data_IF_586451202988
#
_entry.id   IF_586451202988
#
_cell.length_a   1.000
_cell.length_b   1.000
_cell.length_c   1.000
_cell.angle_alpha   90.00
_cell.angle_beta   90.00
_cell.angle_gamma   90.00
#
_symmetry.space_group_name_H-M   'P 1'
#
loop_
_entity.id
_entity.type
_entity.pdbx_description
1 polymer ?
#
# COMPACT_ATOMS: atom_id res chain seq x y z
N UNK A 1 -60.56 14.00 30.33
CA UNK A 1 -59.65 14.59 29.82
C UNK A 1 -58.07 14.26 29.37
N UNK A 2 -58.38 12.50 28.33
CA UNK A 2 -56.89 12.01 28.35
C UNK A 2 -57.38 10.76 27.86
N UNK A 3 -58.10 10.97 26.21
CA UNK A 3 -58.29 9.99 25.11
C UNK A 3 -58.64 10.97 24.16
N UNK A 4 -58.68 12.52 23.85
CA UNK A 4 -58.37 12.86 22.47
C UNK A 4 -57.03 13.00 22.19
N UNK A 5 -56.13 12.74 22.97
CA UNK A 5 -54.55 13.09 22.38
C UNK A 5 -54.08 11.85 21.70
N UNK A 6 -54.94 10.29 21.87
CA UNK A 6 -54.04 8.90 20.95
C UNK A 6 -54.88 8.87 19.52
N UNK A 7 -56.30 9.55 19.27
CA UNK A 7 -56.74 9.57 17.83
C UNK A 7 -55.42 10.35 17.29
N UNK A 8 -55.09 11.77 17.35
CA UNK A 8 -54.56 12.87 16.69
C UNK A 8 -52.86 11.76 16.27
N UNK A 9 -52.35 10.73 16.55
CA UNK A 9 -51.19 10.09 15.99
C UNK A 9 -51.53 9.03 15.29
N UNK A 10 -52.83 8.41 15.37
CA UNK A 10 -53.49 7.79 14.34
C UNK A 10 -53.89 8.07 13.48
N UNK A 11 -54.14 9.49 12.82
CA UNK A 11 -54.77 10.19 11.44
C UNK A 11 -53.33 10.20 11.24
N UNK A 12 -52.07 10.43 12.23
CA UNK A 12 -50.73 10.96 11.23
C UNK A 12 -49.88 9.79 10.72
N UNK A 13 -50.64 8.84 10.79
CA UNK A 13 -49.98 6.97 10.48
C UNK A 13 -50.19 6.63 9.16
N UNK A 14 -51.87 6.70 8.86
CA UNK A 14 -52.55 6.68 7.92
C UNK A 14 -51.92 7.83 6.25
N UNK A 15 -51.23 9.04 6.57
CA UNK A 15 -50.95 10.01 5.62
C UNK A 15 -49.73 9.86 4.91
N UNK A 16 -48.72 8.64 5.52
CA UNK A 16 -47.53 8.11 4.66
C UNK A 16 -47.20 6.56 4.57
N UNK A 17 -48.60 6.54 3.29
CA UNK A 17 -48.21 5.43 2.52
C UNK A 17 -47.76 5.84 0.89
N UNK A 18 -46.44 5.33 1.22
CA UNK A 18 -45.55 5.80 -0.26
C UNK A 18 -46.56 5.09 -1.27
N UNK A 19 -46.99 5.48 -2.79
CA UNK A 19 -47.67 5.14 -3.82
C UNK A 19 -46.72 4.64 -4.71
N UNK A 20 -47.48 3.44 -4.79
CA UNK A 20 -46.61 2.55 -5.78
C UNK A 20 -46.56 2.89 -7.44
N UNK A 21 -45.80 3.59 -7.98
CA UNK A 21 -45.60 3.48 -9.29
C UNK A 21 -43.73 4.08 -9.84
N UNK A 22 -43.36 3.62 -10.91
CA UNK A 22 -43.92 2.50 -11.62
C UNK A 22 -42.51 2.12 -12.51
N UNK A 23 -43.07 1.04 -12.90
CA UNK A 23 -42.17 -0.04 -13.96
C UNK A 23 -41.93 0.49 -14.96
N UNK A 24 -40.93 0.51 -15.63
CA UNK A 24 -40.49 0.67 -17.25
C UNK A 24 -39.47 1.13 -17.07
N UNK A 25 -37.93 1.26 -17.78
CA UNK A 25 -38.28 0.17 -19.21
C UNK A 25 -37.15 -0.29 -19.15
N UNK A 26 -37.15 -1.46 -19.84
CA UNK A 26 -35.59 -2.13 -20.06
C UNK A 26 -35.60 -1.88 -21.92
N UNK A 27 -34.09 -0.52 -22.03
CA UNK A 27 -33.96 -0.41 -23.30
C UNK A 27 -32.75 -0.13 -22.85
N UNK A 28 -31.21 -0.14 -23.60
CA UNK A 28 -30.54 -1.25 -23.96
C UNK A 28 -29.21 -0.09 -24.82
N UNK A 29 -28.04 -0.55 -25.01
CA UNK A 29 -27.17 0.05 -25.62
C UNK A 29 -26.01 -1.75 -25.12
N UNK A 30 -26.23 -2.50 -25.65
CA UNK A 30 -25.20 -3.14 -26.07
C UNK A 30 -25.02 -2.66 -27.66
N UNK A 31 -23.56 -2.39 -28.04
CA UNK A 31 -22.99 -2.24 -29.36
C UNK A 31 -21.43 -1.34 -28.99
N UNK A 32 -20.66 -1.67 -28.95
CA UNK A 32 -19.41 -0.75 -29.12
C UNK A 32 -17.80 -2.00 -29.30
N UNK A 33 -18.00 -3.56 -29.25
CA UNK A 33 -16.61 -3.75 -29.87
C UNK A 33 -17.16 -3.60 -31.19
N UNK A 34 -15.63 -3.79 -32.07
CA UNK A 34 -15.50 -3.31 -33.20
C UNK A 34 -15.84 -2.20 -33.65
N UNK A 35 -15.20 -1.40 -33.84
CA UNK A 35 -14.12 -0.50 -34.61
C UNK A 35 -12.99 0.09 -34.33
N UNK A 36 -11.79 -0.53 -34.34
CA UNK A 36 -10.30 0.18 -34.04
C UNK A 36 -9.35 -1.35 -34.77
N UNK A 37 -9.71 -2.19 -35.52
CA UNK A 37 -9.24 -3.12 -36.61
C UNK A 37 -9.51 -2.65 -37.86
N UNK A 38 -8.54 -1.46 -38.30
CA UNK A 38 -8.34 -1.53 -39.44
C UNK A 38 -7.81 0.34 -39.81
N UNK A 39 -6.91 0.13 -40.42
CA UNK A 39 -5.72 1.27 -40.93
C UNK A 39 -4.52 0.87 -40.50
N UNK A 40 -3.64 1.06 -40.93
CA UNK A 40 -2.62 0.31 -42.26
C UNK A 40 -1.46 0.15 -42.56
N UNK A 41 -2.10 -1.75 -43.04
CA UNK A 41 -0.41 -1.52 -43.24
C UNK A 41 0.40 -0.53 -43.77
N UNK A 42 1.85 -0.30 -43.94
CA UNK A 42 1.97 0.88 -44.34
C UNK A 42 4.17 0.33 -44.04
N UNK A 43 4.89 -0.35 -44.75
CA UNK A 43 5.36 -0.56 -45.25
C UNK A 43 6.83 0.08 -44.64
N UNK A 44 7.62 0.30 -43.80
CA UNK A 44 9.29 0.41 -43.59
C UNK A 44 10.17 -0.30 -43.19
N UNK A 45 10.29 -0.34 -44.61
CA UNK A 45 11.52 -1.42 -44.55
C UNK A 45 13.18 -0.85 -44.71
N UNK A 46 14.22 -0.98 -43.29
CA UNK A 46 14.89 -0.72 -43.17
C UNK A 46 16.17 -1.50 -43.27
N UNK A 47 17.31 -1.25 -43.96
CA UNK A 47 18.43 -1.96 -44.26
C UNK A 47 19.07 -2.72 -43.46
N UNK A 48 19.15 -4.37 -43.42
CA UNK A 48 20.37 -4.83 -42.66
C UNK A 48 21.52 -4.96 -43.89
N UNK A 49 22.23 -3.76 -43.35
CA UNK A 49 23.48 -2.93 -43.85
C UNK A 49 24.44 -4.75 -43.76
N UNK A 50 24.72 -5.60 -44.42
CA UNK A 50 26.06 -6.58 -44.53
C UNK A 50 27.18 -5.81 -44.93
N UNK A 51 27.81 -5.53 -44.59
CA UNK A 51 29.31 -5.02 -44.58
C UNK A 51 29.91 -6.02 -44.65
N UNK A 52 30.84 -6.28 -45.50
CA UNK A 52 31.55 -7.53 -46.65
C UNK A 52 32.79 -7.16 -45.93
N UNK A 53 33.54 -7.63 -44.99
CA UNK A 53 34.70 -7.55 -44.52
C UNK A 53 35.90 -8.52 -45.53
N UNK A 54 37.12 -7.54 -45.97
CA UNK A 54 37.77 -8.32 -47.06
C UNK A 54 38.71 -8.71 -46.13
N UNK A 55 39.01 -10.14 -46.01
CA UNK A 55 39.91 -10.66 -45.49
C UNK A 55 41.02 -10.68 -46.16
N UNK A 56 42.06 -9.63 -45.58
CA UNK A 56 43.19 -9.09 -46.25
C UNK A 56 44.27 -9.67 -44.77
N UNK A 57 45.02 -11.33 -45.36
CA UNK A 57 46.16 -11.79 -44.59
C UNK A 57 46.69 -11.14 -44.12
N UNK A 58 46.91 -11.21 -43.07
CA UNK A 58 48.02 -10.49 -42.16
C UNK A 58 49.78 -11.08 -42.35
N UNK A 59 50.68 -11.10 -42.54
CA UNK A 59 51.82 -11.10 -42.66
C UNK A 59 52.42 -11.97 -41.31
N UNK A 60 53.33 -13.16 -41.80
CA UNK A 60 53.52 -14.06 -40.44
C UNK A 60 54.21 -12.78 -39.81
N UNK A 61 54.33 -13.58 -38.43
CA UNK A 61 55.10 -12.99 -37.34
C UNK A 61 56.65 -13.01 -37.46
N UNK A 62 57.32 -12.00 -37.57
CA UNK A 62 58.78 -11.70 -37.44
C UNK A 62 59.30 -11.79 -35.83
N UNK A 63 59.87 -12.65 -35.52
CA UNK A 63 60.67 -12.67 -33.86
C UNK A 63 61.19 -11.56 -34.04
N UNK A 64 60.80 -10.48 -33.20
CA UNK A 64 61.49 -9.25 -32.58
C UNK A 64 62.35 -9.82 -31.17
N UNK A 65 63.47 -9.08 -31.18
CA UNK A 65 64.56 -9.51 -29.94
C UNK A 65 63.93 -8.86 -28.64
N UNK A 66 63.82 -9.93 -27.53
CA UNK A 66 63.62 -9.34 -26.39
C UNK A 66 64.11 -7.95 -25.88
N UNK A 67 63.52 -7.24 -25.60
CA UNK A 67 64.26 -6.08 -24.51
C UNK A 67 64.47 -6.80 -23.01
N UNK A 68 65.31 -6.26 -22.48
CA UNK A 68 66.01 -6.41 -20.95
C UNK A 68 65.25 -5.48 -19.85
N UNK A 69 64.16 -5.72 -19.42
CA UNK A 69 63.51 -5.09 -18.19
C UNK A 69 64.31 -4.35 -17.79
N UNK A 70 64.06 -2.66 -17.35
CA UNK A 70 65.09 -1.48 -16.55
C UNK A 70 64.33 -1.70 -15.29
N UNK A 71 64.55 -1.52 -14.01
CA UNK A 71 64.76 -2.14 -13.23
C UNK A 71 63.41 -0.64 -12.67
N UNK A 72 62.61 -1.07 -12.19
CA UNK A 72 61.15 -0.22 -11.85
C UNK A 72 61.67 0.38 -10.11
N UNK A 73 61.06 1.58 -9.52
CA UNK A 73 61.88 2.51 -8.98
C UNK A 73 61.21 1.87 -7.43
N UNK A 74 61.53 1.07 -6.25
CA UNK A 74 60.98 0.76 -5.39
C UNK A 74 59.96 1.93 -5.02
N UNK A 75 58.65 1.58 -4.83
CA UNK A 75 57.86 2.81 -3.81
C UNK A 75 58.66 2.34 -1.89
N UNK A 76 58.76 3.02 -0.91
CA UNK A 76 58.45 3.02 -0.02
C UNK A 76 57.46 1.94 0.95
N UNK A 77 57.66 1.05 1.71
CA UNK A 77 57.34 -0.11 2.54
C UNK A 77 56.01 1.04 3.48
N UNK A 78 54.44 1.13 2.78
CA UNK A 78 53.38 1.59 3.68
C UNK A 78 53.34 0.98 5.16
N UNK A 79 52.82 2.31 5.75
CA UNK A 79 53.41 1.69 7.43
C UNK A 79 51.49 0.82 7.03
N UNK A 80 52.01 -0.01 8.61
CA UNK A 80 50.74 -1.17 9.04
C UNK A 80 49.25 -0.40 8.78
N UNK A 81 48.05 -0.28 7.48
CA UNK A 81 46.82 0.18 8.26
C UNK A 81 46.49 -0.94 9.02
N UNK A 82 46.45 -0.18 10.37
CA UNK A 82 45.59 -0.39 11.71
C UNK A 82 43.99 0.00 10.79
N UNK A 83 43.13 -1.81 10.94
CA UNK A 83 41.88 -1.57 10.80
C UNK A 83 41.16 -0.87 11.71
N UNK A 84 40.54 0.50 12.11
CA UNK A 84 39.89 0.72 13.50
C UNK A 84 38.38 0.08 12.56
N UNK A 85 38.16 -0.43 13.94
CA UNK A 85 36.52 -1.55 13.59
C UNK A 85 35.84 -0.22 13.48
N UNK A 86 34.81 0.20 12.61
CA UNK A 86 33.79 0.63 12.07
C UNK A 86 32.87 0.75 13.48
N UNK A 87 32.60 1.65 13.65
CA UNK A 87 31.30 1.49 14.86
C UNK A 87 29.99 1.05 14.05
N UNK A 88 29.49 -0.42 15.02
CA UNK A 88 28.53 -0.88 14.57
C UNK A 88 27.18 -0.04 14.93
N UNK A 89 26.43 0.07 13.97
CA UNK A 89 25.35 0.89 14.35
C UNK A 89 24.47 -0.02 15.31
N UNK A 90 24.12 1.33 16.78
CA UNK A 90 23.06 0.62 17.87
C UNK A 90 21.71 0.76 17.02
N UNK A 91 21.16 -0.17 17.05
CA UNK A 91 19.44 -0.68 16.70
C UNK A 91 19.05 0.61 17.56
N UNK A 92 18.23 1.68 16.63
CA UNK A 92 17.65 2.71 17.46
C UNK A 92 15.91 2.57 17.83
N UNK A 93 15.53 1.05 17.32
CA UNK A 93 13.88 0.99 17.24
C UNK A 93 13.84 -0.17 18.49
N UNK A 94 12.90 0.22 18.89
CA UNK A 94 12.42 -0.54 20.25
C UNK A 94 12.45 -2.01 19.70
N UNK A 95 12.73 -2.75 21.22
CA UNK A 95 12.27 -4.18 20.38
C UNK A 95 10.65 -4.58 20.39
N UNK A 96 10.39 -5.54 19.81
CA UNK A 96 8.89 -5.70 19.50
C UNK A 96 8.45 -6.49 21.19
N UNK A 97 7.30 -5.61 20.67
CA UNK A 97 6.22 -6.17 22.06
C UNK A 97 4.73 -6.50 21.44
N UNK A 98 4.07 -7.99 21.55
CA UNK A 98 3.10 -8.48 21.14
C UNK A 98 2.13 -7.43 21.66
N UNK A 99 2.25 -7.10 22.75
CA UNK A 99 1.25 -6.36 23.86
C UNK A 99 1.15 -4.60 23.51
N UNK A 100 1.88 -4.03 22.31
CA UNK A 100 2.09 -2.57 22.33
C UNK A 100 2.42 -2.55 21.04
N UNK A 101 1.62 -2.00 20.03
CA UNK A 101 1.36 -2.49 18.59
C UNK A 101 2.60 -0.79 18.30
N UNK A 102 3.16 0.05 18.83
CA UNK A 102 3.57 1.16 18.80
C UNK A 102 4.99 0.61 18.35
N UNK A 103 5.29 -0.50 18.91
CA UNK A 103 6.31 -1.53 18.81
C UNK A 103 6.47 -2.39 17.02
N UNK A 104 5.41 -2.18 16.67
CA UNK A 104 4.95 -3.33 15.43
C UNK A 104 5.79 -2.58 14.08
N UNK A 105 6.15 -3.50 12.98
CA UNK A 105 6.78 -3.20 12.23
C UNK A 105 5.22 -3.45 11.11
N UNK A 106 5.19 -2.32 9.78
CA UNK A 106 4.59 -2.54 9.16
C UNK A 106 4.99 -2.95 7.09
N UNK A 107 4.73 -3.66 6.79
CA UNK A 107 5.92 -4.16 5.35
C UNK A 107 4.39 -4.75 4.52
N UNK A 108 5.04 -4.35 3.09
CA UNK A 108 4.47 -4.75 1.86
C UNK A 108 3.38 -6.24 2.43
N UNK A 109 3.99 -7.29 3.64
CA UNK A 109 3.30 -8.24 3.69
C UNK A 109 3.21 -8.79 4.92
N UNK A 110 3.76 -7.84 5.95
CA UNK A 110 3.29 -8.26 7.64
C UNK A 110 3.15 -7.11 8.16
N UNK A 111 2.17 -7.19 8.95
CA UNK A 111 1.77 -5.87 9.73
C UNK A 111 1.72 -6.46 11.29
N UNK A 112 2.38 -5.95 12.23
CA UNK A 112 3.06 -6.51 13.39
C UNK A 112 2.87 -8.14 13.16
N UNK A 113 1.82 -8.84 14.18
CA UNK A 113 1.86 -10.26 13.96
C UNK A 113 1.39 -10.97 12.73
N UNK A 114 0.62 -10.14 11.93
CA UNK A 114 -0.29 -10.75 11.11
C UNK A 114 0.77 -10.45 9.74
N UNK A 115 0.63 -11.63 9.00
CA UNK A 115 1.27 -11.86 7.92
C UNK A 115 0.07 -12.04 6.70
N UNK A 116 0.52 -11.74 5.43
CA UNK A 116 -0.02 -12.37 4.41
C UNK A 116 -0.03 -13.18 3.89
N UNK A 117 -1.09 -13.80 3.28
CA UNK A 117 -1.52 -15.41 3.28
C UNK A 117 -1.58 -16.56 4.11
N UNK A 118 -1.23 -15.93 5.30
CA UNK A 118 -1.06 -17.01 6.67
C UNK A 118 -2.37 -17.49 6.34
N UNK A 119 -2.88 -18.31 7.63
CA UNK A 119 -4.13 -18.63 8.05
C UNK A 119 -5.18 -18.06 8.36
N UNK A 120 -5.91 -17.43 8.73
CA UNK A 120 -6.76 -16.08 9.43
C UNK A 120 -6.43 -16.74 10.70
N UNK A 121 -6.59 -18.05 11.30
CA UNK A 121 -6.69 -18.36 12.86
C UNK A 121 -5.46 -18.02 13.78
N UNK A 122 -4.41 -18.35 12.82
CA UNK A 122 -2.93 -18.32 13.31
C UNK A 122 -2.27 -16.93 13.14
N UNK A 123 -2.93 -16.44 12.04
CA UNK A 123 -2.41 -14.44 12.00
C UNK A 123 -2.97 -13.53 12.91
N UNK A 124 -3.90 -13.99 13.26
CA UNK A 124 -4.95 -12.95 14.21
C UNK A 124 -4.97 -13.66 16.30
N UNK A 125 -4.34 -14.75 16.44
CA UNK A 125 -4.40 -15.10 17.55
C UNK A 125 -3.71 -14.33 18.54
N UNK A 126 -2.55 -14.07 18.11
CA UNK A 126 -1.47 -12.83 18.88
C UNK A 126 -2.17 -11.27 18.84
N UNK A 127 -3.39 -11.24 18.22
CA UNK A 127 -3.70 -9.94 18.17
C UNK A 127 -4.44 -9.85 19.45
N UNK A 128 -5.42 -10.44 19.77
CA UNK A 128 -5.62 -10.59 20.81
C UNK A 128 -4.97 -10.53 22.56
N UNK A 129 -3.68 -10.14 22.64
CA UNK A 129 -2.65 -9.60 23.67
C UNK A 129 -2.90 -8.31 23.10
N UNK A 130 -3.32 -7.62 22.10
CA UNK A 130 -3.43 -5.99 22.14
C UNK A 130 -4.14 -5.37 21.62
N UNK A 131 -5.18 -6.16 21.02
CA UNK A 131 -6.46 -5.87 20.64
C UNK A 131 -7.62 -6.27 21.30
N UNK A 132 -9.08 -6.28 21.13
CA UNK A 132 -10.41 -6.91 21.50
C UNK A 132 -10.87 -6.75 20.13
N UNK A 133 -11.68 -8.19 20.14
CA UNK A 133 -12.06 -8.61 18.26
C UNK A 133 -13.12 -8.16 18.82
N UNK A 134 -13.79 -7.44 17.79
CA UNK A 134 -15.34 -6.72 17.57
C UNK A 134 -16.20 -7.52 16.47
N UNK A 135 -16.82 -8.20 17.35
CA UNK A 135 -17.56 -9.40 15.81
C UNK A 135 -18.91 -8.62 15.48
N UNK A 136 -19.44 -7.32 16.12
CA UNK A 136 -20.52 -6.52 15.75
C UNK A 136 -19.74 -5.70 14.16
N UNK A 137 -18.73 -5.67 14.18
CA UNK A 137 -18.02 -5.02 13.31
C UNK A 137 -17.14 -5.65 11.83
N UNK A 138 -17.98 -6.74 12.00
CA UNK A 138 -17.22 -8.05 10.61
C UNK A 138 -17.21 -7.95 9.71
N UNK A 139 -16.34 -7.93 8.64
CA UNK A 139 -16.63 -7.04 7.06
C UNK A 139 -16.61 -7.96 6.55
N UNK A 140 -18.46 -7.98 5.67
CA UNK A 140 -18.79 -8.62 4.78
C UNK A 140 -19.31 -9.70 5.53
N UNK A 141 -18.81 -10.78 6.42
CA UNK A 141 -19.43 -11.80 7.18
C UNK A 141 -18.17 -12.42 7.82
N UNK A 142 -17.97 -13.09 9.05
CA UNK A 142 -17.66 -13.59 10.15
C UNK A 142 -16.18 -14.15 9.35
N UNK A 143 -16.51 -14.79 8.48
CA UNK A 143 -15.22 -15.68 7.65
C UNK A 143 -14.58 -14.94 6.51
N UNK A 144 -14.93 -13.98 6.46
CA UNK A 144 -14.42 -12.88 5.23
C UNK A 144 -13.30 -11.95 6.10
N UNK A 145 -13.02 -12.02 7.93
CA UNK A 145 -12.42 -11.02 7.95
C UNK A 145 -12.70 -10.54 9.28
N UNK A 146 -12.22 -9.61 10.20
CA UNK A 146 -12.27 -9.27 11.39
C UNK A 146 -11.85 -8.33 12.00
N UNK A 147 -12.77 -7.13 12.83
CA UNK A 147 -12.20 -5.45 13.24
C UNK A 147 -12.02 -6.24 14.68
N UNK A 148 -10.79 -5.54 14.82
CA UNK A 148 -10.30 -4.66 16.20
C UNK A 148 -10.12 -3.73 17.00
N UNK A 149 -10.43 -3.75 18.23
CA UNK A 149 -10.49 -2.40 18.64
C UNK A 149 -9.29 -2.30 19.36
N UNK A 150 -8.66 -1.35 19.82
CA UNK A 150 -7.34 -0.72 20.98
C UNK A 150 -7.84 0.68 21.16
N UNK A 151 -8.11 1.10 22.62
CA UNK A 151 -7.90 2.62 22.92
C UNK A 151 -7.17 3.68 23.30
N UNK A 152 -6.62 4.53 22.04
CA UNK A 152 -5.62 5.39 21.83
C UNK A 152 -5.09 4.76 20.40
N UNK A 153 -5.14 3.72 20.13
CA UNK A 153 -4.23 3.14 18.83
C UNK A 153 -5.49 3.14 17.40
N UNK A 154 -4.88 2.83 16.59
CA UNK A 154 -5.80 2.96 15.50
C UNK A 154 -6.54 1.27 15.18
N UNK A 155 -8.13 1.31 15.06
CA UNK A 155 -7.98 0.17 15.07
C UNK A 155 -7.66 -0.78 13.57
N UNK A 156 -8.00 -2.12 13.81
CA UNK A 156 -7.36 -2.99 12.96
C UNK A 156 -8.60 -4.01 11.97
N UNK A 157 -8.20 -4.02 11.22
CA UNK A 157 -9.16 -4.77 9.87
C UNK A 157 -8.86 -5.61 9.30
N UNK A 158 -8.59 -7.31 9.55
CA UNK A 158 -7.75 -8.12 9.73
C UNK A 158 -8.64 -8.62 8.17
N UNK A 159 -8.69 -8.81 6.71
CA UNK A 159 -9.76 -9.22 5.65
C UNK A 159 -9.05 -10.64 5.29
N UNK A 160 -9.95 -11.65 5.15
CA UNK A 160 -9.34 -12.87 5.37
C UNK A 160 -10.46 -13.66 4.07
N UNK A 161 -10.01 -15.02 3.31
CA UNK A 161 -11.15 -15.17 2.83
C UNK A 161 -10.22 -17.56 3.09
N UNK A 162 -10.09 -17.32 4.62
CA UNK A 162 -9.58 -18.26 5.35
C UNK A 162 -8.27 -18.42 4.97
N UNK A 163 -7.53 -17.63 4.31
CA UNK A 163 -6.22 -16.75 4.54
C UNK A 163 -6.25 -15.16 4.58
N UNK A 164 -5.25 -14.57 4.91
CA UNK A 164 -5.05 -13.13 5.08
C UNK A 164 -4.80 -12.40 3.91
N UNK A 165 -5.45 -11.88 3.12
CA UNK A 165 -5.42 -11.34 2.22
C UNK A 165 -5.02 -9.72 1.94
N UNK A 166 -5.42 -8.78 3.45
CA UNK A 166 -4.70 -7.72 3.31
C UNK A 166 -5.06 -7.30 5.23
N UNK A 167 -4.31 -6.21 5.77
CA UNK A 167 -4.30 -5.60 6.90
C UNK A 167 -4.64 -4.20 6.78
N UNK A 168 -5.37 -3.74 7.45
CA UNK A 168 -5.95 -2.27 7.31
C UNK A 168 -5.57 -2.33 8.90
N UNK A 169 -4.92 -0.38 9.36
CA UNK A 169 -5.01 0.22 10.56
C UNK A 169 -5.73 1.63 10.05
N UNK A 170 -6.70 2.19 11.09
CA UNK A 170 -7.29 3.30 10.33
C UNK A 170 -7.84 3.97 11.96
N UNK A 171 -8.31 5.18 11.70
CA UNK A 171 -8.99 5.57 12.71
C UNK A 171 -9.90 6.45 12.24
N UNK A 172 -11.47 6.21 13.02
CA UNK A 172 -12.95 6.83 12.10
C UNK A 172 -12.79 7.79 11.83
N UNK A 173 -13.55 8.30 10.29
CA UNK A 173 -13.36 9.49 9.88
C UNK A 173 -14.04 10.35 11.01
N UNK A 174 -13.38 11.63 11.00
CA UNK A 174 -13.57 12.78 11.59
C UNK A 174 -13.09 12.71 12.85
N UNK A 175 -12.27 12.15 12.97
CA UNK A 175 -11.44 11.76 14.36
C UNK A 175 -9.82 12.14 14.67
N UNK A 176 -9.45 13.46 15.42
CA UNK A 176 -8.13 13.23 14.66
C UNK A 176 -6.71 12.15 15.20
N UNK A 177 -6.64 12.10 13.87
CA UNK A 177 -5.45 11.11 14.14
C UNK A 177 -3.99 11.40 14.34
N UNK A 178 -4.13 12.54 15.39
CA UNK A 178 -2.36 13.17 15.48
C UNK A 178 -2.38 12.16 17.02
N UNK A 179 -1.25 11.52 17.31
CA UNK A 179 -1.21 11.40 19.38
C UNK A 179 -1.61 9.95 18.92
N UNK A 180 -2.01 9.52 17.98
CA UNK A 180 -2.16 8.05 18.14
C UNK A 180 -1.03 6.92 17.86
N UNK A 181 -0.94 5.83 18.80
CA UNK A 181 0.16 4.87 18.94
C UNK A 181 -0.47 3.94 18.14
N UNK A 182 0.22 3.69 17.11
CA UNK A 182 0.50 2.39 16.64
C UNK A 182 1.35 1.96 15.63
N UNK A 183 1.42 0.81 14.67
CA UNK A 183 2.02 0.38 13.84
C UNK A 183 2.86 1.25 12.90
N UNK A 184 4.41 0.96 12.66
CA UNK A 184 4.95 1.81 11.84
C UNK A 184 5.82 1.31 10.77
N UNK A 185 5.89 1.76 9.52
CA UNK A 185 6.81 0.99 8.97
C UNK A 185 8.29 1.29 9.17
N UNK A 186 9.30 0.48 8.73
CA UNK A 186 10.75 0.57 9.22
C UNK A 186 11.12 1.86 9.19
N UNK A 187 10.78 3.13 8.15
CA UNK A 187 11.42 4.28 8.41
C UNK A 187 10.25 5.36 9.71
N UNK A 188 9.72 4.68 10.16
CA UNK A 188 8.56 5.27 11.16
C UNK A 188 7.33 5.59 10.92
N UNK A 189 7.00 5.42 9.56
CA UNK A 189 5.77 6.04 8.56
C UNK A 189 4.58 5.57 9.19
N UNK A 190 3.40 6.00 9.84
CA UNK A 190 1.87 5.66 10.20
C UNK A 190 0.69 6.26 10.35
N UNK A 191 0.38 6.17 10.87
CA UNK A 191 -1.08 7.00 11.39
C UNK A 191 -1.09 8.05 11.97
N UNK A 192 -1.21 9.02 11.24
CA UNK A 192 -0.55 10.59 12.00
C UNK A 192 -0.23 10.89 11.47
N UNK A 193 1.03 11.01 10.73
CA UNK A 193 2.42 10.77 9.62
C UNK A 193 1.85 11.84 8.53
N UNK A 194 2.23 12.81 8.19
CA UNK A 194 1.84 13.77 7.31
C UNK A 194 2.74 13.47 6.22
N UNK A 195 1.96 14.00 4.90
CA UNK A 195 2.50 13.26 3.14
C UNK A 195 3.59 14.36 3.15
N UNK A 196 4.18 15.27 3.38
CA UNK A 196 5.95 15.40 3.78
C UNK A 196 6.64 14.65 4.13
N UNK A 197 6.03 14.35 5.50
CA UNK A 197 6.62 12.83 5.96
C UNK A 197 7.14 11.41 5.14
N UNK A 198 5.86 11.15 4.87
CA UNK A 198 6.24 10.11 3.34
C UNK A 198 6.75 10.57 2.48
N UNK A 199 6.62 11.21 1.32
CA UNK A 199 7.77 11.48 0.25
C UNK A 199 9.03 11.86 1.09
N UNK A 200 9.59 12.56 2.24
CA UNK A 200 10.69 12.54 2.37
C UNK A 200 11.21 11.23 3.37
N UNK A 201 10.14 10.03 3.76
CA UNK A 201 10.57 8.86 4.24
C UNK A 201 11.05 8.24 2.74
N UNK A 202 10.18 8.15 1.36
CA UNK A 202 9.86 7.54 0.42
C UNK A 202 9.86 8.17 -0.93
N UNK A 203 10.83 8.94 -1.37
CA UNK A 203 11.20 9.87 -2.48
C UNK A 203 9.93 9.27 -4.01
N UNK A 204 9.90 7.95 -3.89
CA UNK A 204 9.16 7.19 -4.81
C UNK A 204 7.40 7.14 -4.67
N UNK A 205 7.34 7.50 -3.47
CA UNK A 205 5.44 7.48 -3.45
C UNK A 205 4.85 7.94 -4.51
N UNK A 206 3.46 7.43 -5.05
CA UNK A 206 3.20 7.69 -5.90
C UNK A 206 1.26 7.94 -5.29
N UNK A 207 0.79 8.41 -5.65
CA UNK A 207 -1.09 8.91 -5.51
C UNK A 207 -1.45 7.59 -6.26
N UNK A 208 -1.82 6.65 -5.33
CA UNK A 208 -2.87 5.76 -6.12
C UNK A 208 -4.37 5.85 -6.53
N UNK A 209 -4.40 6.35 -7.44
CA UNK A 209 -5.93 7.19 -8.24
C UNK A 209 -7.35 6.30 -7.96
N UNK A 210 -6.86 4.51 -8.15
CA UNK A 210 -8.00 3.60 -7.79
C UNK A 210 -8.00 3.34 -6.57
N UNK A 211 -7.20 3.58 -5.25
CA UNK A 211 -7.36 3.40 -3.84
C UNK A 211 -7.88 5.50 -3.80
N UNK A 212 -7.83 6.14 -4.34
CA UNK A 212 -8.27 7.43 -3.83
C UNK A 212 -9.59 7.91 -3.74
N UNK A 213 -10.28 8.23 -3.06
CA UNK A 213 -11.86 8.60 -2.65
C UNK A 213 -12.22 9.90 -2.85
N UNK A 214 -11.83 10.17 -3.90
CA UNK A 214 -12.34 11.67 -4.10
C UNK A 214 -13.62 11.93 -3.93
N UNK A 215 -13.99 12.55 -3.53
CA UNK A 215 -15.63 12.87 -3.90
C UNK A 215 -15.51 14.38 -4.43
N UNK A 216 -16.83 14.15 -5.40
CA UNK A 216 -17.05 15.29 -6.22
C UNK A 216 -16.25 16.84 -5.58
N UNK A 217 -16.45 17.31 -4.65
CA UNK A 217 -15.86 18.50 -4.45
C UNK A 217 -14.71 17.95 -3.22
N UNK A 218 -13.52 18.14 -2.81
CA UNK A 218 -12.52 17.84 -2.06
C UNK A 218 -12.42 18.93 -1.07
N UNK A 219 -12.74 18.80 0.19
CA UNK A 219 -12.42 19.82 1.64
C UNK A 219 -11.01 20.67 1.43
N UNK A 220 -9.98 19.81 1.17
CA UNK A 220 -8.46 20.35 0.98
C UNK A 220 -8.19 19.51 -0.19
N UNK A 221 -6.60 20.22 -0.55
CA UNK A 221 -5.55 19.21 -1.91
C UNK A 221 -5.54 18.09 -0.90
N UNK A 222 -5.53 16.95 -1.76
CA UNK A 222 -4.65 15.48 -1.45
C UNK A 222 -5.56 15.17 -0.55
N UNK A 223 -7.31 15.21 -0.25
CA UNK A 223 -8.21 15.01 0.92
C UNK A 223 -8.85 13.40 0.62
N UNK A 224 -8.49 12.62 1.69
CA UNK A 224 -9.10 11.27 1.03
C UNK A 224 -8.03 10.76 -0.43
N UNK A 225 -6.70 11.28 -0.62
CA UNK A 225 -6.05 10.26 -1.63
C UNK A 225 -5.12 9.20 -1.03
N UNK A 226 -5.10 8.10 -1.55
CA UNK A 226 -4.21 7.15 -1.24
C UNK A 226 -2.91 7.01 -1.79
N UNK A 227 -1.77 7.06 -1.06
CA UNK A 227 -0.20 6.84 -1.46
C UNK A 227 0.15 5.49 -1.73
N UNK A 228 0.30 5.23 -1.95
CA UNK A 228 1.39 4.11 -2.53
C UNK A 228 3.11 3.91 -2.44
N UNK A 229 3.90 2.99 -1.62
CA UNK A 229 5.08 2.69 -1.51
C UNK A 229 5.24 1.78 -2.04
N UNK A 230 6.23 1.57 -2.16
CA UNK A 230 6.83 -0.20 -2.35
C UNK A 230 8.38 -0.39 -1.41
N UNK A 231 7.54 -1.32 -0.53
CA UNK A 231 8.95 -1.89 0.69
C UNK A 231 9.43 -2.97 0.53
N UNK A 232 10.08 -3.47 -0.74
CA UNK A 232 10.67 -4.57 -1.22
C UNK A 232 10.09 -5.81 -0.69
N UNK A 233 9.15 -6.17 0.13
CA UNK A 233 8.53 -7.00 0.09
C UNK A 233 6.89 -6.95 -0.44
N UNK A 234 6.52 -5.66 -0.80
CA UNK A 234 5.28 -5.12 -1.13
C UNK A 234 4.82 -3.79 -1.30
N UNK A 235 3.65 -3.46 -1.76
CA UNK A 235 3.26 -2.12 -1.63
C UNK A 235 2.50 -1.81 -0.02
N UNK A 236 2.66 -0.70 0.43
CA UNK A 236 1.85 0.00 1.53
C UNK A 236 1.23 0.91 1.10
N UNK A 237 -0.23 1.34 1.07
CA UNK A 237 -0.60 2.10 1.39
C UNK A 237 -1.41 3.47 2.33
N UNK A 238 -0.98 4.40 1.79
CA UNK A 238 -1.44 5.72 2.88
C UNK A 238 -2.14 6.43 2.39
N UNK A 239 -3.51 6.24 3.40
CA UNK A 239 -4.87 7.24 2.87
C UNK A 239 -4.61 8.58 3.88
N UNK A 240 -4.95 9.04 2.85
CA UNK A 240 -5.07 10.73 3.97
C UNK A 240 -6.61 10.81 4.53
N UNK A 241 -6.39 12.18 5.32
CA UNK A 241 -7.94 12.38 6.10
C UNK A 241 -8.22 13.58 5.15
N UNK A 242 -9.29 13.91 5.56
CA UNK A 242 -9.93 15.13 4.86
C UNK A 242 -9.16 16.72 5.05
N UNK A 243 -8.45 16.57 5.71
CA UNK A 243 -7.11 17.68 5.77
C UNK A 243 -6.43 17.66 4.69
N UNK A 244 -6.34 16.48 4.05
CA UNK A 244 -4.91 15.78 2.63
C UNK A 244 -3.75 16.43 3.07
N UNK A 245 -3.59 16.20 5.04
CA UNK A 245 -2.01 16.44 5.16
C UNK A 245 -1.56 14.80 5.73
N UNK A 246 -3.06 14.45 6.86
CA UNK A 246 -2.30 13.78 7.65
C UNK A 246 -2.91 11.82 7.13
N UNK A 247 -2.29 10.96 7.48
CA UNK A 247 -2.23 9.72 7.71
C UNK A 247 -3.65 9.10 8.21
N UNK A 248 -4.65 9.14 7.77
CA UNK A 248 -5.70 8.65 8.79
C UNK A 248 -5.76 6.81 8.34
N UNK A 249 -5.27 6.26 7.61
CA UNK A 249 -4.97 4.79 7.18
C UNK A 249 -4.01 4.37 6.67
N UNK A 250 -3.24 2.95 6.94
CA UNK A 250 -2.27 2.13 6.82
C UNK A 250 -2.53 1.02 6.01
N UNK A 251 -2.02 0.52 5.29
CA UNK A 251 -2.91 -0.38 4.57
C UNK A 251 -2.10 -1.69 3.74
N UNK A 252 -2.23 -2.82 3.57
CA UNK A 252 -1.15 -3.95 3.22
C UNK A 252 -2.14 -4.94 2.18
N UNK A 253 -1.70 -5.19 1.25
CA UNK A 253 -2.28 -6.07 0.77
C UNK A 253 -3.30 -6.19 -0.62
N UNK A 254 -4.29 -6.71 -1.16
CA UNK A 254 -5.54 -6.43 -1.93
C UNK A 254 -6.84 -6.33 -1.29
N UNK A 255 -6.97 -4.98 -0.78
CA UNK A 255 -8.03 -4.51 0.30
C UNK A 255 -9.30 -4.05 -1.07
N UNK A 256 -8.48 -3.43 -2.47
CA UNK A 256 -9.50 -2.88 -2.93
C UNK A 256 -10.09 -3.68 -4.02
N UNK A 257 -9.88 -5.07 -4.20
CA UNK A 257 -10.69 -5.67 -5.00
C UNK A 257 -11.60 -6.57 -4.50
N UNK A 258 -12.09 -6.14 -2.99
CA UNK A 258 -13.26 -7.04 -2.16
C UNK A 258 -13.92 -6.28 -2.38
N UNK A 259 -15.18 -7.69 -2.82
CA UNK A 259 -16.82 -6.89 -3.19
C UNK A 259 -17.59 -8.00 -2.24
N UNK A 260 -18.49 -7.32 -1.40
CA UNK A 260 -19.19 -8.35 -0.28
C UNK A 260 -20.48 -9.16 -1.04
N UNK A 261 -20.55 -9.04 -2.27
CA UNK A 261 -21.91 -9.56 -2.90
C UNK A 261 -22.20 -11.06 -2.84
#
# INVERSE_FOLDING_TARGET
MLVSMKQTVLDRAEDRRPAPRRRGRRTGIAIGVIALLGLGATSGGVALGMIPQPFTAAPAPTSTPTRTPSPAPSTPAAAPVVDEPLPTPTPTRRPYDAADPSTWTVSGDEFGPVALGGPTAGETDDLVTAYVRDPGADVCSPDFGGAWKRDGAPDLTVWSEGTVIGVTASVPLGTASTGVSGPTTAEGIGVGSTLDEIRSAYPDAAEDRERSSAPDTLPAPNAYTSWKVDTGSGPVWFALDSDGVRVRSVEIGRISQISCD
#
